data_IF_306043802994
#
_entry.id   IF_306043802994
#
_cell.length_a   1.000
_cell.length_b   1.000
_cell.length_c   1.000
_cell.angle_alpha   90.00
_cell.angle_beta   90.00
_cell.angle_gamma   90.00
#
_symmetry.space_group_name_H-M   'P 1'
#
loop_
_entity.id
_entity.type
_entity.pdbx_description
1 polymer ?
#
# COMPACT_ATOMS: atom_id res chain seq x y z
N UNK A 1 -10.05 -1.65 -29.49
CA UNK A 1 -9.50 -2.12 -28.43
C UNK A 1 -8.37 -1.72 -28.18
N UNK A 2 -7.65 -0.82 -26.69
CA UNK A 2 -6.59 -0.49 -26.54
C UNK A 2 -6.07 -1.49 -26.26
N UNK A 3 -5.22 -1.92 -26.63
CA UNK A 3 -4.30 -3.29 -26.47
C UNK A 3 -3.70 -2.43 -25.08
N UNK A 4 -4.36 -2.50 -23.83
CA UNK A 4 -3.21 -2.39 -22.55
C UNK A 4 -2.12 -3.09 -22.83
N UNK A 5 -0.76 -2.09 -22.69
CA UNK A 5 0.23 -2.75 -22.58
C UNK A 5 0.99 -3.18 -21.60
N UNK A 6 1.15 -3.96 -21.58
CA UNK A 6 1.45 -5.11 -20.06
C UNK A 6 3.15 -4.77 -20.03
N UNK A 7 3.71 -3.96 -19.64
CA UNK A 7 5.45 -3.77 -19.14
C UNK A 7 5.67 -4.92 -18.25
N UNK A 8 5.01 -5.04 -17.31
CA UNK A 8 5.44 -5.60 -15.88
C UNK A 8 4.41 -6.78 -15.55
N UNK A 9 4.90 -8.03 -15.55
CA UNK A 9 4.13 -9.31 -15.37
C UNK A 9 3.89 -9.36 -13.92
N UNK A 10 2.27 -9.55 -13.81
CA UNK A 10 2.16 -9.55 -12.25
C UNK A 10 2.62 -10.75 -11.49
N UNK A 11 2.63 -11.70 -12.01
CA UNK A 11 3.13 -12.76 -11.74
C UNK A 11 4.64 -12.88 -11.33
N UNK A 12 5.76 -12.23 -12.36
CA UNK A 12 7.05 -12.26 -11.72
C UNK A 12 6.84 -10.61 -10.83
N UNK A 13 6.46 -9.98 -10.62
CA UNK A 13 6.16 -8.87 -10.01
C UNK A 13 6.49 -9.54 -8.09
N UNK A 14 5.37 -10.94 -8.20
CA UNK A 14 4.85 -11.36 -7.37
C UNK A 14 6.10 -12.02 -6.66
N UNK A 15 6.93 -13.03 -7.54
CA UNK A 15 7.88 -13.81 -7.34
C UNK A 15 8.93 -13.09 -7.02
N UNK A 16 9.49 -11.77 -7.57
CA UNK A 16 10.34 -11.03 -6.76
C UNK A 16 10.01 -10.78 -5.93
N UNK A 17 8.79 -10.45 -5.01
CA UNK A 17 8.50 -9.84 -3.56
C UNK A 17 8.82 -10.58 -2.74
N UNK A 18 8.54 -12.14 -3.60
CA UNK A 18 8.14 -13.36 -2.46
C UNK A 18 9.92 -13.46 -2.06
N UNK A 19 10.50 -14.23 -3.17
CA UNK A 19 12.07 -13.91 -2.70
C UNK A 19 12.73 -12.93 -2.03
N UNK A 20 12.24 -11.31 -2.34
CA UNK A 20 12.56 -10.46 -1.22
C UNK A 20 11.82 -10.73 0.23
N UNK A 21 11.19 -10.74 0.22
CA UNK A 21 10.47 -11.04 1.78
C UNK A 21 11.44 -11.62 2.52
N UNK A 22 12.33 -12.60 2.04
CA UNK A 22 13.63 -13.36 3.40
C UNK A 22 14.56 -12.46 3.72
N UNK A 23 14.90 -11.29 3.14
CA UNK A 23 16.11 -10.52 3.31
C UNK A 23 15.23 -9.24 3.29
N UNK A 24 14.49 -8.77 2.73
CA UNK A 24 14.24 -7.22 2.89
C UNK A 24 14.64 -6.05 4.12
N UNK A 25 14.20 -6.73 5.43
CA UNK A 25 14.87 -6.12 6.26
C UNK A 25 16.31 -5.67 6.24
N UNK A 26 17.42 -6.62 5.27
CA UNK A 26 18.59 -5.88 5.24
C UNK A 26 18.58 -4.60 4.16
N UNK A 27 17.54 -4.65 3.22
CA UNK A 27 17.91 -3.59 2.24
C UNK A 27 16.44 -2.89 2.15
N UNK A 28 16.16 -2.55 3.46
CA UNK A 28 14.62 -1.85 3.27
C UNK A 28 14.78 -0.06 3.44
N UNK A 29 16.15 0.03 3.87
CA UNK A 29 16.66 1.94 3.82
C UNK A 29 15.53 2.66 3.19
N UNK A 30 15.42 2.29 2.02
CA UNK A 30 15.03 3.38 1.14
C UNK A 30 13.51 3.67 1.25
N UNK A 31 13.00 2.30 1.90
CA UNK A 31 11.66 2.16 2.33
C UNK A 31 11.00 2.54 3.51
N UNK A 32 11.85 2.28 4.19
CA UNK A 32 12.56 3.62 5.57
C UNK A 32 12.19 4.81 5.01
N UNK A 33 13.33 5.23 4.66
CA UNK A 33 13.34 7.14 4.54
C UNK A 33 12.46 7.52 3.72
N UNK A 34 11.75 6.69 3.21
CA UNK A 34 10.47 7.20 2.03
C UNK A 34 9.77 6.98 2.57
N UNK A 35 8.94 5.95 3.96
CA UNK A 35 7.70 5.69 4.65
C UNK A 35 7.85 6.77 5.80
N UNK A 36 8.93 7.57 6.07
CA UNK A 36 9.01 8.33 7.18
C UNK A 36 8.13 9.91 6.49
N UNK A 37 9.48 10.10 5.29
CA UNK A 37 8.71 11.07 4.78
C UNK A 37 6.85 11.41 4.70
N UNK A 38 6.20 10.07 4.19
CA UNK A 38 5.40 9.79 3.88
C UNK A 38 4.47 10.08 5.21
N UNK A 39 4.58 9.22 6.03
CA UNK A 39 4.23 9.58 7.91
C UNK A 39 4.53 10.96 8.16
N UNK A 40 5.47 11.94 7.73
CA UNK A 40 5.47 13.37 8.16
C UNK A 40 4.46 14.10 7.27
N UNK A 41 3.78 13.94 6.49
CA UNK A 41 3.17 14.48 5.75
C UNK A 41 1.47 14.30 6.46
N UNK A 42 1.59 13.51 7.23
CA UNK A 42 0.06 13.01 8.33
C UNK A 42 0.01 14.04 9.64
N UNK A 43 1.78 14.07 9.60
CA UNK A 43 1.69 15.15 10.74
C UNK A 43 0.53 16.78 10.46
N UNK A 44 1.06 17.12 9.15
CA UNK A 44 0.25 18.20 8.42
C UNK A 44 -0.85 18.61 8.48
N UNK A 45 -1.49 17.30 8.43
CA UNK A 45 -3.16 16.95 8.52
C UNK A 45 -3.59 17.00 10.08
N UNK A 46 -4.95 17.69 10.40
CA UNK A 46 -5.50 18.01 11.39
C UNK A 46 -6.78 16.82 11.93
N UNK A 47 -6.94 16.39 10.46
CA UNK A 47 -8.09 15.44 10.49
C UNK A 47 -7.43 13.77 11.02
N UNK A 48 -8.10 12.57 11.50
CA UNK A 48 -8.15 11.63 11.55
C UNK A 48 -8.28 10.48 10.66
N UNK A 49 -8.16 9.48 10.87
CA UNK A 49 -7.70 8.52 9.50
C UNK A 49 -8.20 7.25 10.18
N UNK A 50 -9.69 6.94 10.89
CA UNK A 50 -9.88 5.91 11.75
C UNK A 50 -9.52 4.22 11.20
N UNK A 51 -9.58 4.70 9.51
CA UNK A 51 -9.50 3.43 8.59
C UNK A 51 -8.62 3.52 7.74
N UNK A 52 -7.99 2.98 7.64
CA UNK A 52 -6.43 2.93 6.90
C UNK A 52 -5.83 1.78 6.25
N UNK A 53 -5.60 1.72 4.51
CA UNK A 53 -4.91 0.89 3.71
C UNK A 53 -3.61 1.32 3.46
N UNK A 54 -2.96 0.57 3.92
CA UNK A 54 -1.01 0.28 3.09
C UNK A 54 -1.19 -0.58 2.41
N UNK A 55 -1.41 0.44 1.02
CA UNK A 55 -1.16 -0.37 -0.25
C UNK A 55 0.47 -0.74 -0.66
N UNK A 56 0.53 -2.21 -0.74
CA UNK A 56 1.93 -2.64 -1.03
C UNK A 56 2.47 -2.34 0.35
N UNK A 57 2.17 -3.51 1.20
CA UNK A 57 2.45 -3.50 2.69
C UNK A 57 3.85 -4.11 2.76
N UNK A 58 4.32 -4.68 1.97
CA UNK A 58 5.72 -5.70 2.25
C UNK A 58 5.51 -6.57 3.51
N UNK A 59 6.70 -6.09 4.03
CA UNK A 59 6.61 -7.06 5.54
C UNK A 59 6.16 -5.99 6.42
N UNK A 60 5.44 -4.92 6.67
CA UNK A 60 4.52 -4.03 7.46
C UNK A 60 5.62 -2.98 7.96
N UNK A 61 6.21 -2.67 7.43
CA UNK A 61 7.38 -1.19 7.29
C UNK A 61 6.63 -0.29 8.22
N UNK A 62 5.99 0.24 6.84
CA UNK A 62 5.06 1.39 7.48
C UNK A 62 4.07 0.97 8.52
N UNK A 63 3.44 0.37 8.56
CA UNK A 63 2.84 -0.05 10.33
C UNK A 63 3.58 0.46 11.72
N UNK A 64 4.72 0.33 10.97
CA UNK A 64 5.67 0.25 12.25
C UNK A 64 6.25 1.68 12.29
N UNK A 65 6.64 2.24 10.76
CA UNK A 65 7.05 3.60 11.22
C UNK A 65 5.60 4.47 11.75
N UNK A 66 4.06 4.39 10.95
CA UNK A 66 3.13 5.05 11.43
C UNK A 66 2.49 4.81 12.92
N UNK A 67 3.15 4.15 13.57
CA UNK A 67 3.05 4.00 15.34
C UNK A 67 1.26 4.61 15.69
N UNK A 68 1.08 5.80 16.40
CA UNK A 68 0.53 6.30 16.43
C UNK A 68 -0.30 7.70 15.78
N UNK A 69 0.37 7.67 14.56
CA UNK A 69 -0.12 8.55 13.64
C UNK A 69 -1.07 8.50 12.65
N UNK A 70 -1.66 10.40 12.85
CA UNK A 70 -3.33 10.25 11.75
C UNK A 70 -4.46 9.37 13.04
N UNK A 71 -4.44 9.10 13.95
CA UNK A 71 -5.83 8.57 14.51
C UNK A 71 -6.38 7.54 13.92
N UNK A 72 -5.33 6.51 13.50
CA UNK A 72 -5.65 5.19 12.71
C UNK A 72 -5.99 4.08 14.16
N UNK A 73 -7.05 3.65 13.80
CA UNK A 73 -7.75 3.01 14.89
C UNK A 73 -7.07 1.05 14.33
N UNK A 74 -7.70 1.26 12.65
CA UNK A 74 -7.45 -0.17 12.48
C UNK A 74 -6.69 0.08 10.95
N UNK A 75 -5.88 -0.09 10.56
CA UNK A 75 -4.81 -0.47 9.64
C UNK A 75 -4.82 -1.58 8.72
N UNK A 76 -5.55 -1.89 7.52
CA UNK A 76 -5.74 -3.31 6.62
C UNK A 76 -4.01 -2.94 5.84
N UNK A 77 -3.37 -4.07 5.57
CA UNK A 77 -2.10 -3.98 4.97
C UNK A 77 -2.28 -4.85 3.48
N UNK A 78 -2.30 -4.51 2.80
CA UNK A 78 -1.99 -5.73 1.68
C UNK A 78 -0.84 -5.27 0.64
N UNK A 79 -0.26 -6.18 -0.07
CA UNK A 79 0.63 -6.75 -0.59
C UNK A 79 0.10 -8.33 -1.89
N UNK A 80 1.01 -8.22 -3.30
CA UNK A 80 0.46 -9.13 -4.40
C UNK A 80 1.37 -10.36 -3.34
N UNK A 81 2.41 -10.43 -2.91
CA UNK A 81 2.96 -11.47 -1.97
C UNK A 81 2.52 -11.89 -1.15
N UNK A 82 2.39 -13.03 -1.05
CA UNK A 82 2.25 -13.66 0.40
C UNK A 82 3.18 -13.62 1.44
N UNK A 83 4.57 -13.83 0.93
CA UNK A 83 5.50 -14.05 1.65
C UNK A 83 5.44 -12.90 2.55
N UNK A 84 5.40 -11.36 1.57
CA UNK A 84 5.43 -10.51 2.29
C UNK A 84 4.24 -10.19 3.41
N UNK A 85 3.08 -10.65 3.06
CA UNK A 85 1.82 -10.80 3.96
C UNK A 85 1.78 -11.34 5.07
N UNK A 86 3.03 -12.78 4.98
CA UNK A 86 2.67 -13.36 6.28
C UNK A 86 3.58 -12.61 7.58
N UNK A 87 4.57 -11.75 6.67
CA UNK A 87 5.27 -10.92 8.01
C UNK A 87 4.60 -9.99 8.19
N UNK A 88 4.02 -9.04 7.64
CA UNK A 88 3.29 -8.02 7.82
C UNK A 88 2.18 -8.46 9.21
N UNK A 89 1.74 -9.57 9.21
CA UNK A 89 1.26 -9.70 10.23
C UNK A 89 -0.72 -9.48 10.69
N UNK A 90 -1.30 -9.18 11.49
CA UNK A 90 -2.86 -9.11 11.75
C UNK A 90 -3.07 -7.66 10.78
N UNK A 91 -4.03 -8.06 10.49
CA UNK A 91 -4.66 -7.32 8.99
C UNK A 91 -4.83 -6.81 7.77
N UNK A 92 -3.64 -8.24 7.40
CA UNK A 92 -2.79 -8.32 6.27
C UNK A 92 -3.57 -9.20 5.41
N UNK A 93 -3.81 -8.59 4.06
CA UNK A 93 -3.89 -9.72 3.17
C UNK A 93 -3.23 -9.37 1.73
N UNK A 94 -3.53 -10.87 0.96
CA UNK A 94 -3.10 -10.61 -0.20
C UNK A 94 -4.05 -9.70 -1.21
N UNK A 95 -3.34 -8.89 -1.90
CA UNK A 95 -4.41 -8.11 -2.67
C UNK A 95 -3.32 -7.22 -4.19
N UNK A 96 -4.01 -7.79 -5.40
CA UNK A 96 -3.15 -7.31 -6.40
C UNK A 96 -3.63 -5.59 -6.65
N UNK A 97 -2.80 -5.05 -6.31
CA UNK A 97 -2.99 -3.14 -6.59
C UNK A 97 -3.70 -2.68 -7.60
N UNK A 98 -3.47 -3.74 -8.84
CA UNK A 98 -4.10 -3.22 -10.41
C UNK A 98 -5.71 -4.02 -10.24
N UNK A 99 -5.98 -4.72 -9.02
CA UNK A 99 -7.73 -5.17 -8.99
C UNK A 99 -7.85 -4.91 -7.22
N UNK A 100 -8.30 -3.86 -6.68
CA UNK A 100 -8.49 -3.90 -5.39
C UNK A 100 -9.79 -4.49 -5.11
N UNK A 101 -9.60 -5.91 -4.20
CA UNK A 101 -10.90 -6.12 -3.43
C UNK A 101 -11.55 -5.19 -2.31
N UNK A 102 -11.97 -4.07 -2.17
CA UNK A 102 -12.61 -3.38 -1.48
C UNK A 102 -13.58 -2.77 -1.78
N UNK A 103 -14.61 -2.94 -0.80
CA UNK A 103 -15.72 -2.03 -1.21
C UNK A 103 -15.92 -0.14 -1.40
N UNK A 104 -16.75 0.55 -2.07
CA UNK A 104 -16.09 1.86 -2.56
C UNK A 104 -16.71 2.85 -0.90
N UNK A 105 -15.99 3.75 -0.77
CA UNK A 105 -16.29 4.49 0.09
C UNK A 105 -15.87 3.94 1.64
N UNK A 106 -15.12 3.12 1.21
CA UNK A 106 -14.34 2.23 2.59
C UNK A 106 -13.20 2.89 3.67
N UNK A 107 -12.15 3.59 3.12
CA UNK A 107 -11.39 3.99 3.39
C UNK A 107 -11.10 5.69 4.12
N UNK A 108 -10.46 6.05 4.91
CA UNK A 108 -10.32 7.30 5.53
C UNK A 108 -8.72 7.92 4.71
N UNK A 109 -8.14 6.82 4.75
CA UNK A 109 -6.65 6.98 4.30
C UNK A 109 -6.41 6.15 3.46
N UNK A 110 -5.38 6.05 2.36
CA UNK A 110 -4.45 4.82 1.78
C UNK A 110 -3.20 5.89 1.46
N UNK A 111 -2.02 4.49 1.95
CA UNK A 111 -1.21 5.18 2.20
C UNK A 111 -0.56 3.97 1.18
N UNK A 112 0.57 4.46 0.23
CA UNK A 112 1.40 3.42 -0.94
C UNK A 112 2.64 3.73 -1.03
N UNK A 113 3.58 3.16 -0.41
CA UNK A 113 5.06 3.55 -0.26
C UNK A 113 6.00 2.61 -1.20
N UNK A 114 6.28 3.40 -2.31
CA UNK A 114 7.22 2.82 -3.97
C UNK A 114 6.60 1.83 -4.03
N UNK A 115 5.32 1.41 -4.59
CA UNK A 115 4.57 0.45 -4.82
C UNK A 115 3.85 0.54 -6.14
N UNK A 116 3.11 1.94 -6.27
CA UNK A 116 2.24 2.24 -7.85
C UNK A 116 3.22 2.29 -9.41
N UNK A 117 5.04 2.29 -8.69
CA UNK A 117 5.69 2.18 -10.07
C UNK A 117 5.78 0.82 -10.75
N UNK A 118 5.53 -0.59 -10.27
CA UNK A 118 5.40 -1.22 -10.77
C UNK A 118 3.75 -1.99 -11.73
N UNK A 119 2.71 -1.12 -11.81
CA UNK A 119 1.29 -1.21 -12.01
C UNK A 119 1.53 -1.08 -13.79
N UNK A 120 0.70 -1.92 -14.32
CA UNK A 120 0.98 -1.47 -15.60
C UNK A 120 -0.19 -0.70 -15.82
N UNK A 121 -1.22 -0.34 -15.55
CA UNK A 121 -2.30 0.72 -15.61
C UNK A 121 -2.48 1.63 -14.36
N UNK A 122 -1.81 2.36 -14.37
CA UNK A 122 -1.61 3.77 -12.75
C UNK A 122 -2.75 4.56 -13.20
N UNK A 123 -3.40 4.95 -14.47
CA UNK A 123 -4.98 5.55 -14.55
C UNK A 123 -5.87 5.11 -13.74
N UNK A 124 -5.95 3.70 -13.95
CA UNK A 124 -6.68 2.51 -13.29
C UNK A 124 -6.58 2.12 -12.31
N UNK A 125 -5.52 1.95 -11.40
CA UNK A 125 -4.86 1.45 -10.14
C UNK A 125 -6.00 3.15 -9.83
N UNK A 126 -5.45 3.92 -9.74
CA UNK A 126 -5.74 5.29 -8.80
C UNK A 126 -7.15 5.49 -9.00
N UNK A 127 -7.93 5.39 -9.98
CA UNK A 127 -9.52 5.52 -10.25
C UNK A 127 -9.91 4.17 -9.09
N UNK A 128 -9.50 2.92 -8.70
CA UNK A 128 -9.74 2.17 -7.97
C UNK A 128 -9.27 2.89 -6.22
N UNK A 129 -8.51 3.05 -6.03
CA UNK A 129 -7.75 4.15 -4.78
C UNK A 129 -8.99 5.30 -4.71
N UNK A 130 -9.03 5.52 -5.71
CA UNK A 130 -10.07 7.07 -5.35
C UNK A 130 -11.92 5.98 -5.18
N UNK A 131 -12.03 5.40 -5.51
CA UNK A 131 -13.38 4.67 -5.41
C UNK A 131 -13.23 3.65 -3.84
N UNK A 132 -12.61 3.50 -3.02
CA UNK A 132 -12.10 2.94 -1.94
C UNK A 132 -12.02 3.82 -0.85
N UNK A 133 -11.68 4.98 -1.59
CA UNK A 133 -11.49 5.96 -0.51
C UNK A 133 -13.02 6.53 0.17
N UNK A 134 -13.32 7.38 0.95
CA UNK A 134 -14.18 7.87 1.14
C UNK A 134 -14.37 9.69 1.13
N UNK A 135 -15.03 10.18 0.76
CA UNK A 135 -15.72 11.63 0.77
C UNK A 135 -14.76 12.28 1.33
N UNK A 136 -13.57 13.12 1.26
CA UNK A 136 -12.88 13.90 1.82
C UNK A 136 -11.63 12.98 2.54
N UNK A 137 -11.88 11.33 2.25
CA UNK A 137 -10.69 10.54 2.05
C UNK A 137 -9.42 11.21 1.81
N UNK A 138 -8.17 10.81 2.17
CA UNK A 138 -7.02 11.24 2.00
C UNK A 138 -5.91 10.46 1.11
N UNK A 139 -5.42 10.56 0.34
CA UNK A 139 -4.23 9.35 -0.67
C UNK A 139 -2.44 9.80 -0.18
N UNK A 140 -1.72 9.31 0.03
CA UNK A 140 -0.41 9.93 -0.03
C UNK A 140 0.44 8.41 -0.73
N UNK A 141 1.03 8.96 -1.41
CA UNK A 141 2.38 7.87 -2.14
C UNK A 141 3.52 8.51 -2.54
#
# INVERSE_FOLDING_TARGET
MSESMTIFTRRMVRLHRDRAAKTLAEHDFLFQEAGERLCDRLDDVTSTFPFALDLGCRTGGMARILGRRGGIDQLIQSDLSYEMVAQAGSGSIVADEEFLPFALNSFDLVLSNLTLHWVNDLPGALMQIRQCLKPGGLFLA
#
